data_IF_953967460679
#
_entry.id   IF_953967460679
#
_cell.length_a   1.000
_cell.length_b   1.000
_cell.length_c   1.000
_cell.angle_alpha   90.00
_cell.angle_beta   90.00
_cell.angle_gamma   90.00
#
_symmetry.space_group_name_H-M   'P 1'
#
loop_
_entity.id
_entity.type
_entity.pdbx_description
1 polymer ?
#
# COMPACT_ATOMS: atom_id res chain seq x y z
N UNK A 1 5.44 -22.08 -15.07
CA UNK A 1 5.45 -21.46 -13.90
C UNK A 1 5.96 -20.01 -14.09
N UNK A 2 5.47 -19.12 -13.37
CA UNK A 2 5.99 -17.68 -13.41
C UNK A 2 7.11 -17.98 -12.90
N UNK A 3 7.94 -16.60 -13.31
CA UNK A 3 9.55 -16.65 -12.98
C UNK A 3 9.22 -16.05 -11.85
N UNK A 4 9.72 -16.49 -10.70
CA UNK A 4 10.12 -15.85 -8.91
C UNK A 4 11.22 -15.53 -8.74
N UNK A 5 11.60 -14.43 -8.21
CA UNK A 5 12.85 -13.83 -7.59
C UNK A 5 13.11 -14.10 -5.83
N UNK A 6 14.02 -13.65 -5.33
CA UNK A 6 14.43 -14.14 -3.79
C UNK A 6 13.79 -12.05 -3.69
N UNK A 7 12.95 -12.32 -2.23
CA UNK A 7 12.81 -10.66 -1.58
C UNK A 7 13.90 -10.07 -0.64
N UNK A 8 13.70 -9.28 -0.47
CA UNK A 8 14.66 -8.76 0.28
C UNK A 8 14.81 -9.56 1.93
N UNK A 9 15.55 -9.73 2.51
CA UNK A 9 16.12 -10.18 3.67
C UNK A 9 15.21 -9.74 4.77
N UNK A 10 14.38 -10.85 5.31
CA UNK A 10 13.49 -11.19 6.27
C UNK A 10 12.11 -9.57 5.60
N UNK A 11 11.91 -10.12 4.52
CA UNK A 11 10.68 -9.44 4.15
C UNK A 11 9.36 -9.87 5.20
N UNK A 12 8.32 -9.09 5.19
CA UNK A 12 8.15 -7.57 5.18
C UNK A 12 9.11 -6.75 6.34
N UNK A 13 9.96 -5.63 5.29
CA UNK A 13 11.08 -5.18 5.89
C UNK A 13 10.69 -4.00 6.97
N UNK A 14 9.28 -3.50 6.80
CA UNK A 14 8.35 -2.37 7.79
C UNK A 14 7.86 -2.99 8.26
N UNK A 15 7.77 -2.49 10.04
CA UNK A 15 7.08 -3.18 10.69
C UNK A 15 5.00 -2.54 10.60
N UNK A 16 4.19 -3.07 10.28
CA UNK A 16 2.91 -3.09 10.70
C UNK A 16 1.68 -3.74 11.18
N UNK A 17 0.36 -3.43 10.59
CA UNK A 17 -0.36 -4.06 10.91
C UNK A 17 -1.16 -5.01 9.60
N UNK A 18 -0.71 -6.54 9.54
CA UNK A 18 -1.01 -7.31 8.54
C UNK A 18 -0.74 -8.57 8.85
N UNK A 19 -1.54 -9.12 7.56
CA UNK A 19 -0.89 -10.82 7.69
C UNK A 19 -0.08 -11.18 6.25
N UNK A 20 1.17 -11.72 6.86
CA UNK A 20 1.86 -12.43 5.69
C UNK A 20 1.42 -13.36 4.97
N UNK A 21 1.36 -13.85 4.02
CA UNK A 21 1.06 -14.94 3.37
C UNK A 21 2.25 -15.65 2.41
N UNK A 22 2.20 -16.13 1.38
CA UNK A 22 2.80 -16.59 0.45
C UNK A 22 3.86 -15.17 -0.08
N UNK A 23 5.36 -15.57 0.17
CA UNK A 23 6.14 -14.31 -0.21
C UNK A 23 6.75 -14.33 -1.84
N UNK A 24 6.33 -15.50 -2.43
CA UNK A 24 6.15 -15.74 -3.89
C UNK A 24 4.83 -15.21 -4.69
N UNK A 25 3.62 -14.93 -4.15
CA UNK A 25 2.17 -14.73 -4.52
C UNK A 25 2.39 -13.07 -4.89
N UNK A 26 2.01 -12.98 -6.23
CA UNK A 26 2.02 -11.65 -7.12
C UNK A 26 0.78 -10.56 -6.32
N UNK A 27 0.21 -10.81 -5.25
CA UNK A 27 -1.24 -10.02 -5.03
C UNK A 27 -0.65 -9.26 -3.26
N UNK A 28 -0.75 -8.26 -3.52
CA UNK A 28 -0.69 -7.44 -2.10
C UNK A 28 -2.34 -6.87 -1.86
N UNK A 29 -2.68 -6.91 -0.95
CA UNK A 29 -4.16 -6.26 -0.88
C UNK A 29 -4.05 -5.07 0.73
N UNK A 30 -4.81 -3.86 0.38
CA UNK A 30 -4.85 -2.83 1.17
C UNK A 30 -6.63 -2.97 1.35
N UNK A 31 -7.11 -3.32 2.56
CA UNK A 31 -8.06 -3.02 3.08
C UNK A 31 -8.63 -1.95 3.58
N UNK A 32 -7.92 -0.70 3.56
CA UNK A 32 -8.34 0.56 3.82
C UNK A 32 -8.86 0.56 5.14
N UNK A 33 -9.73 1.14 5.64
CA UNK A 33 -9.97 1.04 6.50
C UNK A 33 -11.15 0.20 7.16
N UNK A 34 -11.30 -1.36 6.46
CA UNK A 34 -12.23 -2.28 6.66
C UNK A 34 -11.06 -2.95 7.51
N UNK A 35 -12.07 -4.31 8.57
CA UNK A 35 -10.84 -5.39 9.40
C UNK A 35 -11.39 -6.24 8.83
N UNK A 36 -10.72 -6.78 7.37
CA UNK A 36 -11.07 -8.00 6.83
C UNK A 36 -9.80 -8.67 6.13
N UNK A 37 -8.92 -8.36 6.68
CA UNK A 37 -6.99 -8.75 6.15
C UNK A 37 -7.05 -10.19 6.13
N UNK A 38 -7.67 -10.95 6.86
CA UNK A 38 -7.87 -12.02 6.60
C UNK A 38 -8.16 -13.27 5.66
N UNK A 39 -9.73 -12.44 5.00
CA UNK A 39 -10.02 -13.11 3.63
C UNK A 39 -9.13 -12.75 2.57
N UNK A 40 -8.35 -11.76 1.94
CA UNK A 40 -7.74 -11.93 0.92
C UNK A 40 -5.99 -12.96 1.11
N UNK A 41 -5.85 -12.72 2.25
CA UNK A 41 -4.86 -13.61 3.07
C UNK A 41 -5.43 -15.57 2.86
N UNK A 42 -5.55 -15.25 3.51
CA UNK A 42 -6.38 -17.05 3.01
C UNK A 42 -6.84 -17.08 1.98
N UNK A 43 -6.99 -16.32 0.91
CA UNK A 43 -7.73 -16.79 -0.55
C UNK A 43 -5.67 -16.57 -1.42
N UNK A 44 -5.54 -16.02 -0.61
CA UNK A 44 -3.32 -16.48 -1.01
C UNK A 44 -2.34 -14.93 -1.62
N UNK A 45 -3.37 -14.15 -0.52
CA UNK A 45 -2.36 -12.96 -1.15
C UNK A 45 -0.86 -12.89 -0.05
N UNK A 46 0.28 -12.05 -0.82
CA UNK A 46 1.26 -12.29 -0.69
C UNK A 46 1.91 -11.49 1.20
N UNK A 47 0.69 -10.21 0.98
CA UNK A 47 0.66 -9.47 2.23
C UNK A 47 -0.78 -9.17 2.26
N UNK A 48 -1.69 -8.55 3.22
CA UNK A 48 -2.76 -8.25 3.42
C UNK A 48 -2.89 -7.47 5.09
N UNK A 49 -3.30 -6.13 4.89
CA UNK A 49 -3.52 -5.53 6.02
C UNK A 49 -4.35 -3.99 5.65
N UNK A 50 -4.45 -3.13 7.10
CA UNK A 50 -5.24 -2.52 6.60
C UNK A 50 -4.68 -0.89 6.60
N UNK A 51 -4.52 -0.03 5.30
CA UNK A 51 -3.83 1.37 5.30
C UNK A 51 -4.87 2.60 5.61
N UNK A 52 -4.89 3.06 6.82
CA UNK A 52 -5.60 4.22 7.15
C UNK A 52 -5.11 5.65 6.89
N UNK A 53 -4.00 5.62 6.42
CA UNK A 53 -3.37 7.11 6.70
C UNK A 53 -2.71 7.50 4.94
N UNK A 54 -3.14 8.31 4.57
CA UNK A 54 -2.59 8.53 3.16
C UNK A 54 -0.98 9.93 3.16
N UNK A 55 -0.31 8.97 3.47
CA UNK A 55 0.87 9.71 4.00
C UNK A 55 1.79 8.25 4.74
N UNK A 56 2.31 7.96 5.61
CA UNK A 56 3.14 7.07 6.37
C UNK A 56 2.28 5.57 6.24
N UNK A 57 1.14 5.69 6.02
CA UNK A 57 0.80 4.49 5.76
C UNK A 57 0.99 4.07 4.34
N UNK A 58 0.89 4.44 3.17
CA UNK A 58 0.90 4.61 2.08
C UNK A 58 2.37 4.44 2.09
N UNK A 59 3.85 4.81 2.64
CA UNK A 59 4.85 5.18 2.49
C UNK A 59 5.18 2.84 2.78
N UNK A 60 4.68 2.89 4.08
CA UNK A 60 4.84 1.64 4.66
C UNK A 60 4.42 0.69 3.81
N UNK A 61 3.12 0.71 2.79
CA UNK A 61 2.60 -0.14 1.92
C UNK A 61 3.52 -0.15 0.86
N UNK A 62 4.04 1.06 0.23
CA UNK A 62 5.42 0.94 -0.93
C UNK A 62 6.65 0.18 -0.62
N UNK A 63 6.84 0.66 0.79
CA UNK A 63 8.20 0.11 0.99
C UNK A 63 8.67 -1.86 1.31
N UNK A 64 7.66 -2.03 1.44
CA UNK A 64 6.96 -3.86 1.53
C UNK A 64 6.17 -4.42 0.51
N UNK A 65 5.98 -3.14 -0.43
CA UNK A 65 5.73 -3.95 -1.94
C UNK A 65 6.77 -4.19 -2.82
N UNK A 66 7.75 -3.03 -2.89
CA UNK A 66 9.08 -2.79 -4.08
C UNK A 66 10.64 -3.48 -3.45
N UNK A 67 10.03 -3.73 -2.01
CA UNK A 67 11.32 -5.18 -1.34
C UNK A 67 10.77 -6.51 -1.82
N UNK A 68 9.49 -6.62 -2.67
CA UNK A 68 9.34 -7.84 -3.10
C UNK A 68 9.13 -8.05 -4.54
N UNK A 69 9.78 -8.20 -5.35
CA UNK A 69 9.51 -8.14 -6.95
C UNK A 69 8.53 -9.12 -6.97
N UNK A 70 8.04 -10.16 -6.36
CA UNK A 70 6.83 -11.25 -6.88
C UNK A 70 5.82 -10.36 -7.01
N UNK A 71 5.55 -9.01 -6.25
CA UNK A 71 4.11 -8.24 -5.87
C UNK A 71 4.17 -7.23 -7.12
N UNK A 72 3.01 -8.06 -7.84
CA UNK A 72 2.59 -7.28 -9.26
C UNK A 72 1.11 -6.97 -9.10
N UNK A 73 0.38 -7.05 -8.31
CA UNK A 73 -0.92 -6.34 -8.07
C UNK A 73 -1.13 -5.89 -7.02
N UNK A 74 -1.48 -4.51 -6.44
CA UNK A 74 -2.22 -4.15 -5.21
C UNK A 74 -3.60 -3.68 -5.77
N UNK A 75 -4.22 -4.79 -5.07
CA UNK A 75 -5.71 -4.60 -4.96
C UNK A 75 -6.30 -3.67 -3.89
N UNK A 76 -7.05 -3.07 -3.95
CA UNK A 76 -7.51 -1.71 -2.75
C UNK A 76 -8.81 -1.84 -3.00
N UNK A 77 -9.26 -2.86 -1.29
CA UNK A 77 -10.68 -3.07 -0.92
C UNK A 77 -10.93 -2.19 -0.04
N UNK A 78 -12.04 -2.72 0.61
CA UNK A 78 -12.78 -1.99 1.65
C UNK A 78 -13.36 -0.65 1.85
N UNK A 79 -13.93 -0.30 2.57
CA UNK A 79 -14.15 1.26 2.66
C UNK A 79 -12.95 2.46 3.26
N UNK A 80 -13.52 3.11 2.09
CA UNK A 80 -12.73 4.34 2.32
C UNK A 80 -12.55 4.96 3.27
N UNK A 81 -11.57 5.56 3.71
CA UNK A 81 -11.34 6.50 4.83
C UNK A 81 -11.67 8.02 4.62
N UNK A 82 -12.38 8.06 5.37
CA UNK A 82 -13.31 8.98 5.07
C UNK A 82 -12.17 10.62 6.18
N UNK A 83 -12.06 11.60 5.11
CA UNK A 83 -11.07 12.44 5.12
C UNK A 83 -9.53 12.35 4.86
N UNK A 84 -9.45 11.32 5.43
CA UNK A 84 -7.82 10.51 4.91
C UNK A 84 -7.88 10.67 3.24
N UNK A 85 -9.01 9.86 2.79
CA UNK A 85 -9.32 9.21 1.55
C UNK A 85 -7.98 8.57 0.53
N UNK A 86 -7.45 7.58 1.55
CA UNK A 86 -6.23 6.83 1.58
C UNK A 86 -6.19 5.89 -0.16
N UNK A 87 -7.65 5.36 -0.62
CA UNK A 87 -7.48 4.49 -1.29
C UNK A 87 -7.27 5.71 -2.58
N UNK A 88 -7.86 6.66 -2.73
CA UNK A 88 -7.58 7.49 -4.13
C UNK A 88 -6.38 8.06 -3.91
N UNK A 89 -5.83 8.20 -2.57
CA UNK A 89 -4.80 8.83 -2.53
C UNK A 89 -3.58 7.50 -3.14
N UNK A 90 -3.53 6.44 -2.74
CA UNK A 90 -2.66 5.98 -3.56
C UNK A 90 -2.71 5.41 -5.25
N UNK A 91 -4.12 5.65 -5.91
CA UNK A 91 -3.82 5.64 -7.15
C UNK A 91 -3.52 6.69 -7.65
N UNK A 92 -3.86 8.12 -7.23
CA UNK A 92 -3.18 9.52 -7.04
C UNK A 92 -1.25 8.97 -7.50
N UNK A 93 -0.90 8.79 -6.21
CA UNK A 93 0.60 8.76 -6.41
C UNK A 93 0.88 7.35 -7.14
N UNK A 94 0.23 6.27 -7.37
CA UNK A 94 0.32 5.46 -9.03
C UNK A 94 0.70 6.08 -10.23
N UNK A 95 -0.60 6.75 -10.50
CA UNK A 95 -0.65 7.40 -11.96
C UNK A 95 0.38 8.32 -12.25
N UNK A 96 0.21 9.21 -10.39
CA UNK A 96 0.75 10.69 -11.02
C UNK A 96 2.23 11.15 -10.09
N UNK A 97 2.35 9.81 -9.50
CA UNK A 97 3.65 10.31 -8.78
C UNK A 97 3.58 11.37 -7.68
N UNK A 98 4.59 11.85 -7.01
CA UNK A 98 4.48 12.85 -6.01
C UNK A 98 5.34 14.19 -6.53
N UNK A 99 5.66 15.52 -6.08
CA UNK A 99 6.01 16.57 -5.94
C UNK A 99 7.49 16.26 -5.66
N UNK A 100 8.49 16.40 -6.37
CA UNK A 100 10.68 16.22 -6.25
C UNK A 100 10.43 17.02 -4.72
N UNK A 101 9.94 17.80 -4.56
CA UNK A 101 10.75 18.73 -3.46
C UNK A 101 9.80 18.59 -2.17
N UNK A 102 8.42 19.07 -2.46
CA UNK A 102 7.56 19.23 -1.65
C UNK A 102 6.69 17.83 -1.30
N UNK A 103 7.24 16.81 -1.79
CA UNK A 103 6.52 15.11 -1.38
C UNK A 103 4.81 15.18 -1.47
N UNK A 104 4.02 16.37 -1.75
CA UNK A 104 2.56 16.22 -1.92
C UNK A 104 2.42 15.18 -3.20
N UNK A 105 1.69 14.27 -2.55
CA UNK A 105 1.04 13.30 -3.95
C UNK A 105 0.35 14.15 -4.88
N UNK A 106 0.73 14.08 -6.26
CA UNK A 106 0.15 14.86 -7.00
C UNK A 106 -1.63 13.93 -7.77
N UNK A 107 -2.52 14.75 -7.38
CA UNK A 107 -3.88 14.72 -7.40
C UNK A 107 -4.63 13.98 -6.51
N UNK A 108 -3.63 13.94 -5.50
CA UNK A 108 -4.55 13.42 -3.90
C UNK A 108 -5.82 14.24 -3.54
N UNK A 109 -6.37 13.69 -3.33
CA UNK A 109 -7.82 14.66 -2.14
C UNK A 109 -7.61 14.35 -1.08
N UNK A 110 -6.71 13.35 -0.33
CA UNK A 110 -6.75 13.05 1.01
C UNK A 110 -5.90 15.11 1.83
N UNK A 111 -6.29 15.02 3.39
CA UNK A 111 -5.94 15.82 3.43
C UNK A 111 -4.98 16.07 4.01
N UNK A 112 -3.53 15.21 4.00
CA UNK A 112 -2.54 16.16 4.22
C UNK A 112 -1.51 14.20 3.38
N UNK A 113 -1.63 14.48 2.49
CA UNK A 113 -1.09 13.37 1.04
C UNK A 113 0.19 13.39 0.74
N UNK A 114 1.08 13.31 1.78
CA UNK A 114 2.89 13.57 1.92
C UNK A 114 3.28 12.59 1.99
N UNK A 115 4.23 12.49 1.30
CA UNK A 115 5.48 11.07 1.03
C UNK A 115 6.15 11.25 1.37
N UNK A 116 6.91 11.68 2.43
CA UNK A 116 8.17 12.68 2.86
C UNK A 116 9.19 11.82 3.07
N UNK A 117 9.39 10.36 3.42
CA UNK A 117 10.21 9.26 3.48
C UNK A 117 10.67 8.58 2.28
N UNK A 118 9.63 8.58 1.22
CA UNK A 118 9.89 7.61 -0.01
C UNK A 118 11.17 8.81 -0.66
N UNK A 119 11.74 7.83 -1.31
CA UNK A 119 12.56 8.91 -2.30
C UNK A 119 12.19 8.63 -3.60
N UNK A 120 11.94 9.19 -4.66
CA UNK A 120 11.23 9.36 -6.39
C UNK A 120 11.73 8.04 -6.28
N UNK A 121 13.11 7.51 -6.23
CA UNK A 121 13.10 5.75 -6.76
C UNK A 121 12.18 5.05 -6.77
N UNK A 122 12.02 4.93 -5.41
CA UNK A 122 10.56 4.49 -4.57
C UNK A 122 9.06 4.05 -5.39
N UNK A 123 8.93 5.57 -5.71
CA UNK A 123 7.60 5.67 -6.48
C UNK A 123 7.84 5.17 -7.58
N UNK A 124 9.07 5.95 -8.27
CA UNK A 124 9.00 5.12 -9.92
C UNK A 124 8.82 3.68 -10.09
N UNK A 125 9.59 2.86 -8.78
CA UNK A 125 9.83 1.66 -8.79
C UNK A 125 8.12 1.05 -8.37
N UNK A 126 7.54 1.30 -7.34
CA UNK A 126 6.39 1.27 -7.44
C UNK A 126 5.23 1.35 -8.54
N UNK A 127 5.25 1.94 -8.78
CA UNK A 127 4.31 2.88 -10.54
C UNK A 127 4.52 1.40 -11.27
N UNK A 128 6.36 1.07 -11.69
CA UNK A 128 6.56 0.43 -12.56
C UNK A 128 6.15 -1.17 -12.03
N UNK A 129 5.93 -1.44 -11.02
CA UNK A 129 5.94 -3.00 -10.88
C UNK A 129 4.82 -3.32 -10.22
N UNK A 130 3.17 -1.92 -10.06
CA UNK A 130 2.54 -3.24 -9.87
C UNK A 130 1.44 -2.63 -10.90
N UNK A 131 0.46 -3.45 -10.99
CA UNK A 131 -1.18 -3.17 -11.25
C UNK A 131 -1.96 -2.32 -10.34
N UNK A 132 -2.25 -1.62 -10.10
CA UNK A 132 -3.55 -1.36 -9.36
C UNK A 132 -5.12 -1.70 -9.78
N UNK A 133 -5.50 -3.10 -8.97
CA UNK A 133 -6.95 -3.36 -8.85
C UNK A 133 -7.48 -2.26 -7.96
N UNK A 134 -8.85 -1.85 -8.49
CA UNK A 134 -9.68 -0.60 -7.42
C UNK A 134 -10.71 -1.46 -7.32
N UNK A 135 -10.99 -1.87 -6.13
CA UNK A 135 -12.16 -2.29 -5.43
C UNK A 135 -12.31 -1.37 -3.83
N UNK A 136 -12.62 0.23 -4.07
CA UNK A 136 -12.76 0.53 -3.19
C UNK A 136 -14.33 0.55 -2.63
N UNK A 137 -14.58 0.55 -0.96
CA UNK A 137 -15.91 0.65 -1.17
C UNK A 137 -16.74 -0.57 -1.15
N UNK A 138 -15.94 -1.73 -1.53
CA UNK A 138 -16.37 -3.16 -2.00
C UNK A 138 -15.49 -3.80 -0.43
N UNK A 139 -17.06 -4.72 0.70
CA UNK A 139 -16.53 -5.56 1.30
C UNK A 139 -16.85 -6.88 1.48
N UNK A 140 -17.23 -6.87 0.21
CA UNK A 140 -17.94 -8.32 -0.22
C UNK A 140 -16.53 -9.45 -0.37
N UNK A 141 -16.51 -10.31 0.78
CA UNK A 141 -15.70 -11.31 0.85
C UNK A 141 -15.29 -12.29 -0.28
N UNK A 142 -16.57 -12.44 -0.92
CA UNK A 142 -16.47 -13.21 -2.29
C UNK A 142 -16.13 -12.98 -3.35
N UNK A 143 -16.20 -11.45 -3.76
CA UNK A 143 -15.63 -10.99 -4.68
C UNK A 143 -14.13 -10.31 -4.50
N UNK A 144 -13.74 -9.78 -3.42
CA UNK A 144 -12.38 -9.93 -2.69
C UNK A 144 -11.55 -11.41 -2.90
N UNK A 145 -11.93 -12.40 -2.87
CA UNK A 145 -11.36 -13.54 -3.32
C UNK A 145 -11.35 -14.29 -4.20
N UNK A 146 -12.15 -13.95 -4.88
CA UNK A 146 -12.16 -14.06 -6.59
C UNK A 146 -11.44 -13.09 -7.12
N UNK A 147 -11.37 -12.04 -6.72
CA UNK A 147 -10.19 -10.74 -7.74
C UNK A 147 -8.49 -11.39 -6.68
N UNK A 148 -8.72 -12.01 -5.98
CA UNK A 148 -6.70 -12.57 -5.53
C UNK A 148 -6.60 -13.56 -6.38
N UNK A 149 -8.27 -14.53 -6.26
CA UNK A 149 -7.05 -15.24 -7.59
C UNK A 149 -7.21 -15.02 -9.03
N UNK A 150 -8.11 -14.45 -9.49
CA UNK A 150 -8.03 -13.52 -10.68
C UNK A 150 -6.67 -13.20 -11.06
N UNK A 151 -6.31 -12.04 -10.20
CA UNK A 151 -4.85 -12.18 -10.33
C UNK A 151 -3.46 -12.89 -10.20
N UNK A 152 -3.92 -14.26 -9.48
CA UNK A 152 -2.72 -15.15 -9.33
C UNK A 152 -2.74 -15.92 -10.70
N UNK A 153 -3.88 -16.04 -11.26
CA UNK A 153 -4.12 -16.76 -12.47
C UNK A 153 -3.42 -16.12 -13.73
N UNK A 154 -3.32 -14.70 -13.61
CA UNK A 154 -2.73 -13.59 -14.37
C UNK A 154 -1.14 -13.34 -14.12
N UNK A 155 -0.34 -14.12 -12.93
CA UNK A 155 1.01 -13.45 -12.61
C UNK A 155 1.35 -13.33 -13.70
N UNK A 156 2.23 -12.55 -14.07
CA UNK A 156 3.27 -12.14 -15.07
C UNK A 156 4.53 -12.93 -14.86
N UNK A 157 4.94 -13.08 -13.46
CA UNK A 157 6.44 -13.21 -12.92
C UNK A 157 6.94 -12.13 -12.37
N UNK A 158 7.94 -12.47 -12.07
CA UNK A 158 8.51 -11.29 -10.86
C UNK A 158 8.84 -10.47 -11.81
N UNK A 159 8.84 -9.06 -11.12
CA UNK A 159 9.28 -7.76 -12.21
C UNK A 159 11.29 -8.06 -12.28
N UNK A 160 11.73 -7.63 -13.31
CA UNK A 160 13.24 -8.20 -13.78
C UNK A 160 13.88 -7.12 -13.13
N UNK A 161 14.17 -6.21 -12.19
CA UNK A 161 15.24 -5.59 -11.31
C UNK A 161 15.17 -6.24 -9.74
N UNK A 162 15.76 -6.27 -9.26
CA UNK A 162 15.90 -7.15 -8.06
C UNK A 162 14.93 -6.48 -6.92
N UNK A 163 15.06 -6.74 -5.43
CA UNK A 163 13.91 -5.99 -4.19
C UNK A 163 14.80 -4.70 -4.05
N UNK A 164 14.10 -3.94 -4.03
CA UNK A 164 14.08 -2.48 -3.70
C UNK A 164 14.08 -2.21 -2.34
N UNK A 165 15.02 -1.79 -0.96
CA UNK A 165 14.65 -1.26 -0.25
C UNK A 165 15.16 -0.17 0.29
N UNK A 166 14.17 0.57 0.87
CA UNK A 166 14.42 1.71 1.75
C UNK A 166 14.56 1.64 2.98
N UNK A 167 15.30 2.79 3.28
CA UNK A 167 15.07 3.08 4.93
C UNK A 167 13.99 4.39 5.33
N UNK A 168 12.97 4.03 5.83
CA UNK A 168 11.95 4.66 6.21
C UNK A 168 12.75 5.46 7.95
N UNK A 169 12.58 6.77 7.91
CA UNK A 169 13.21 7.66 9.05
C UNK A 169 11.54 7.22 9.88
N UNK A 170 12.46 6.40 10.81
CA UNK A 170 11.53 6.64 12.29
C UNK A 170 10.91 7.65 13.39
N UNK A 171 12.38 8.54 13.15
CA UNK A 171 11.60 10.16 13.66
C UNK A 171 10.80 10.82 12.95
N UNK A 172 10.69 10.48 12.08
CA UNK A 172 9.83 11.90 11.01
C UNK A 172 8.31 11.20 10.94
N UNK A 173 8.66 9.55 11.47
CA UNK A 173 7.28 8.71 11.25
C UNK A 173 6.22 9.18 12.58
N UNK A 174 7.16 9.38 13.21
CA UNK A 174 6.40 10.18 15.08
C UNK A 174 6.07 11.35 14.84
N UNK A 175 6.84 12.09 13.84
CA UNK A 175 6.30 13.43 14.04
C UNK A 175 5.14 13.84 13.15
N UNK A 176 4.45 12.64 12.32
CA UNK A 176 3.64 12.66 10.97
C UNK A 176 2.35 12.34 11.79
N UNK A 177 2.41 10.84 12.81
CA UNK A 177 1.78 10.51 13.75
C UNK A 177 1.39 11.33 14.62
N UNK A 178 2.24 12.30 15.09
CA UNK A 178 1.49 13.26 16.65
C UNK A 178 0.60 14.68 15.78
N UNK A 179 0.93 14.96 14.60
CA UNK A 179 0.38 15.79 13.45
C UNK A 179 -1.56 15.37 13.44
N UNK A 180 -1.11 14.21 12.73
CA UNK A 180 -2.46 13.66 12.88
C UNK A 180 -3.44 13.54 13.70
N UNK A 181 -2.88 12.87 14.85
CA UNK A 181 -3.18 13.13 15.96
C UNK A 181 -4.27 14.45 16.94
N UNK A 182 -3.14 15.67 16.42
CA UNK A 182 -3.63 16.86 16.56
C UNK A 182 -4.78 17.76 15.86
N UNK A 183 -4.69 17.65 14.49
CA UNK A 183 -5.54 17.66 13.63
C UNK A 183 -7.09 16.88 14.02
N UNK A 184 -7.13 15.62 14.46
CA UNK A 184 -8.43 14.85 14.82
C UNK A 184 -9.03 15.63 15.96
N UNK A 185 -7.96 16.21 16.89
CA UNK A 185 -8.83 16.69 18.40
C UNK A 185 -9.35 17.88 17.62
N UNK A 186 -8.82 18.97 16.85
CA UNK A 186 -9.33 20.19 16.63
C UNK A 186 -10.85 20.39 15.79
N UNK A 187 -10.67 19.14 14.47
CA UNK A 187 -11.84 18.84 14.36
C UNK A 187 -13.05 18.22 15.30
N UNK A 188 -12.57 17.66 16.41
CA UNK A 188 -14.14 17.22 17.81
C UNK A 188 -14.41 18.55 18.49
N UNK A 189 -14.00 19.96 18.50
CA UNK A 189 -14.04 20.57 19.48
C UNK A 189 -15.19 21.81 18.56
N UNK A 190 -15.55 21.39 17.54
CA UNK A 190 -16.56 22.42 16.88
C UNK A 190 -17.65 21.72 16.59
N UNK A 191 -18.42 21.14 17.28
CA UNK A 191 -19.62 20.46 17.17
C UNK A 191 -20.71 20.77 18.01
#
# INVERSE_FOLDING_TARGET
>A
MADKKPTADNWPVVSGDYIVGDPESPVAVTTLASHNEDIPAAAGAAIAGPCKTENLGIEKVVANIISNPNIRFLILCGAEVQGHITGQSIQALHENGCDPEKKKITGATGAIPFVENIPMEGVERFQQQVELVDMIDNEDGGAITAKVKECIEKDPGALEEDALMIELDEENSKKAAKVEKSSKIEDVEVA
#
